data_IF_959275358562
#
_entry.id   IF_959275358562
#
_cell.length_a   1.000
_cell.length_b   1.000
_cell.length_c   1.000
_cell.angle_alpha   90.00
_cell.angle_beta   90.00
_cell.angle_gamma   90.00
#
_symmetry.space_group_name_H-M   'P 1'
#
loop_
_entity.id
_entity.type
_entity.pdbx_description
1 polymer ?
#
# COMPACT_ATOMS: atom_id res chain seq x y z
N UNK A 1 -32.84 -53.88 -11.93
CA UNK A 1 -31.93 -53.85 -10.71
C UNK A 1 -31.00 -53.60 -11.41
N UNK A 2 -29.88 -52.78 -11.31
CA UNK A 2 -29.74 -51.63 -10.31
C UNK A 2 -27.97 -50.99 -10.63
N UNK A 3 -28.49 -49.80 -10.98
CA UNK A 3 -27.06 -49.42 -11.57
C UNK A 3 -26.90 -47.57 -10.27
N UNK A 4 -26.24 -47.95 -9.14
CA UNK A 4 -25.53 -47.57 -8.14
C UNK A 4 -24.68 -45.86 -9.12
N UNK A 5 -25.54 -45.14 -8.70
CA UNK A 5 -25.54 -43.46 -8.35
C UNK A 5 -24.48 -43.07 -7.51
N UNK A 6 -23.24 -43.20 -7.57
CA UNK A 6 -22.00 -42.44 -6.98
C UNK A 6 -22.35 -41.51 -6.65
N UNK A 7 -22.61 -40.89 -5.22
CA UNK A 7 -22.72 -39.58 -4.45
C UNK A 7 -21.37 -39.06 -4.83
N UNK A 8 -20.83 -38.01 -5.67
CA UNK A 8 -20.03 -37.43 -5.58
C UNK A 8 -20.19 -36.31 -4.61
N UNK A 9 -19.60 -35.89 -3.68
CA UNK A 9 -19.45 -34.63 -2.43
C UNK A 9 -19.93 -33.29 -3.03
N UNK A 10 -21.22 -33.09 -2.73
CA UNK A 10 -21.65 -32.01 -2.38
C UNK A 10 -21.49 -30.57 -1.43
N UNK A 11 -19.67 -31.38 -1.38
CA UNK A 11 -19.08 -29.59 -0.66
C UNK A 11 -18.55 -28.61 -1.05
N UNK A 12 -17.92 -29.41 -2.79
CA UNK A 12 -17.99 -27.93 -3.56
C UNK A 12 -19.14 -27.20 -4.08
N UNK A 13 -20.27 -27.59 -4.05
CA UNK A 13 -20.92 -26.53 -4.30
C UNK A 13 -21.66 -25.70 -3.33
N UNK A 14 -22.10 -26.37 -2.09
CA UNK A 14 -21.91 -25.68 -0.67
C UNK A 14 -20.45 -24.73 -0.60
N UNK A 15 -19.50 -24.55 -0.53
CA UNK A 15 -18.33 -23.72 -0.46
C UNK A 15 -18.58 -22.67 -1.38
N UNK A 16 -18.48 -22.80 -2.90
CA UNK A 16 -19.22 -21.87 -3.77
C UNK A 16 -20.25 -20.82 -3.36
N UNK A 17 -21.52 -21.51 -2.81
CA UNK A 17 -22.61 -21.29 -2.63
C UNK A 17 -22.25 -20.05 -0.80
N UNK A 18 -21.30 -20.53 0.04
CA UNK A 18 -20.87 -19.30 1.02
C UNK A 18 -19.81 -18.55 0.57
N UNK A 19 -19.03 -18.87 -0.39
CA UNK A 19 -18.00 -17.91 -0.60
C UNK A 19 -18.93 -16.73 -1.77
N UNK A 20 -19.72 -17.31 -2.11
CA UNK A 20 -20.22 -16.36 -3.16
C UNK A 20 -21.83 -15.73 -3.19
N UNK A 21 -22.62 -16.69 -1.90
CA UNK A 21 -23.85 -16.69 -1.68
C UNK A 21 -24.54 -15.79 -1.15
N UNK A 22 -24.15 -15.27 -0.18
CA UNK A 22 -24.44 -14.87 1.48
C UNK A 22 -23.39 -13.76 2.04
N UNK A 23 -24.02 -12.31 0.94
CA UNK A 23 -23.68 -11.50 1.87
C UNK A 23 -24.92 -10.52 1.62
N UNK A 24 -25.24 -10.42 2.93
CA UNK A 24 -26.61 -9.94 3.20
C UNK A 24 -26.14 -8.26 2.45
N UNK A 25 -27.40 -7.81 1.75
CA UNK A 25 -27.03 -6.72 0.96
C UNK A 25 -27.41 -5.58 2.22
N UNK A 26 -25.98 -5.27 2.70
CA UNK A 26 -25.64 -4.34 3.72
C UNK A 26 -26.49 -3.06 3.08
N UNK A 27 -27.42 -2.43 4.10
CA UNK A 27 -28.23 -1.12 4.06
C UNK A 27 -27.48 -0.43 4.01
N UNK A 28 -27.85 0.36 3.23
CA UNK A 28 -26.95 1.62 2.91
C UNK A 28 -26.19 2.10 4.50
N UNK A 29 -24.80 1.99 3.99
CA UNK A 29 -23.90 2.74 4.83
C UNK A 29 -22.81 2.95 3.87
N UNK A 30 -22.92 4.45 2.76
CA UNK A 30 -21.87 4.33 2.10
C UNK A 30 -20.83 5.28 2.71
N UNK A 31 -20.37 5.27 3.41
CA UNK A 31 -18.90 5.32 4.77
C UNK A 31 -18.25 3.94 4.61
N UNK A 32 -18.67 3.07 4.27
CA UNK A 32 -17.81 1.49 4.52
C UNK A 32 -17.86 1.05 3.23
N UNK A 33 -17.90 1.79 1.83
CA UNK A 33 -17.33 1.25 0.68
C UNK A 33 -16.33 1.64 0.18
N UNK A 34 -15.25 0.16 -0.05
CA UNK A 34 -14.01 0.50 -0.32
C UNK A 34 -13.86 1.63 -1.75
N UNK A 35 -12.55 2.24 -1.83
CA UNK A 35 -12.44 3.36 -3.23
C UNK A 35 -12.73 2.45 -4.45
N UNK A 36 -12.58 1.32 -4.39
CA UNK A 36 -12.59 0.39 -6.10
C UNK A 36 -14.72 0.29 -5.56
N UNK A 37 -14.97 0.16 -4.77
CA UNK A 37 -16.71 -0.33 -4.77
C UNK A 37 -17.58 0.77 -5.20
N UNK A 38 -16.99 2.81 -4.89
CA UNK A 38 -17.46 3.73 -5.57
C UNK A 38 -18.56 3.76 -6.98
N UNK A 39 -19.48 3.76 -7.32
CA UNK A 39 -19.97 3.46 -8.56
C UNK A 39 -20.43 5.03 -9.38
N UNK A 40 -18.86 5.58 -9.19
CA UNK A 40 -18.84 6.58 -10.21
C UNK A 40 -19.82 6.37 -12.10
N UNK A 41 -20.29 5.63 -12.49
CA UNK A 41 -20.75 5.37 -13.62
C UNK A 41 -19.33 4.86 -14.31
N UNK A 42 -18.36 4.12 -13.91
CA UNK A 42 -16.72 3.37 -14.19
C UNK A 42 -17.43 2.36 -13.32
N UNK A 43 -17.73 0.66 -13.97
CA UNK A 43 -17.34 0.11 -13.38
C UNK A 43 -16.00 -0.36 -12.92
N UNK A 44 -15.09 -0.01 -11.79
CA UNK A 44 -13.90 -0.12 -10.98
C UNK A 44 -13.80 -1.97 -10.62
N UNK A 45 -14.81 -2.36 -10.63
CA UNK A 45 -14.55 -4.02 -10.36
C UNK A 45 -14.27 -4.67 -11.28
N UNK A 46 -14.26 -4.30 -12.86
CA UNK A 46 -13.81 -4.75 -13.71
C UNK A 46 -13.01 -3.70 -14.71
N UNK A 47 -12.44 -2.69 -14.05
CA UNK A 47 -11.05 -1.80 -14.71
C UNK A 47 -9.99 -3.35 -14.47
N UNK A 48 -9.46 -3.19 -15.98
CA UNK A 48 -7.99 -4.24 -15.85
C UNK A 48 -7.03 -3.17 -15.44
N UNK A 49 -6.99 -2.94 -14.18
CA UNK A 49 -5.65 -2.40 -13.15
C UNK A 49 -4.49 -3.01 -13.55
N UNK A 50 -4.02 -3.49 -15.08
CA UNK A 50 -2.86 -3.46 -15.01
C UNK A 50 -1.54 -2.34 -14.98
N UNK A 51 -0.94 -2.78 -13.88
CA UNK A 51 0.00 -2.49 -13.32
C UNK A 51 0.89 -2.24 -15.03
N UNK A 52 1.44 -1.08 -15.12
CA UNK A 52 2.58 -0.94 -16.18
C UNK A 52 3.55 -0.02 -15.83
N UNK A 53 4.60 -0.74 -15.76
CA UNK A 53 5.71 0.16 -14.79
C UNK A 53 7.16 -0.10 -16.15
N UNK A 54 6.59 -0.74 -17.09
CA UNK A 54 7.23 -1.00 -18.25
C UNK A 54 6.92 -0.94 -19.44
N UNK A 55 6.84 -0.06 -21.14
CA UNK A 55 6.12 -0.20 -21.79
C UNK A 55 7.47 -0.30 -23.06
N UNK A 56 7.26 -0.86 -23.87
CA UNK A 56 7.99 -0.52 -25.07
C UNK A 56 7.84 0.74 -26.12
N UNK A 57 9.08 1.37 -26.33
CA UNK A 57 9.24 2.55 -26.84
C UNK A 57 7.86 3.10 -27.99
N UNK A 58 7.13 1.89 -28.76
CA UNK A 58 6.59 1.88 -29.54
C UNK A 58 4.56 2.28 -28.28
N UNK A 59 4.51 1.58 -27.59
CA UNK A 59 3.42 1.48 -27.00
C UNK A 59 3.69 2.80 -26.01
N UNK A 60 4.45 3.43 -25.31
CA UNK A 60 4.49 4.38 -24.52
C UNK A 60 4.53 5.88 -25.70
N UNK A 61 4.88 5.57 -26.84
CA UNK A 61 4.40 6.71 -27.71
C UNK A 61 2.82 6.29 -27.95
N UNK A 62 2.37 5.69 -28.32
CA UNK A 62 1.11 5.07 -28.38
C UNK A 62 -0.04 5.42 -26.92
N UNK A 63 0.27 5.84 -25.93
CA UNK A 63 -0.14 5.63 -24.67
C UNK A 63 -0.16 7.03 -24.69
N UNK A 64 1.08 7.66 -24.51
CA UNK A 64 1.56 9.62 -24.34
C UNK A 64 0.32 10.08 -25.71
N UNK A 65 0.21 9.67 -26.93
CA UNK A 65 -1.04 10.49 -27.71
C UNK A 65 -1.94 9.99 -26.88
N UNK A 66 -2.67 8.87 -27.11
CA UNK A 66 -3.70 8.47 -26.22
C UNK A 66 -3.88 9.74 -25.00
N UNK A 67 -3.25 10.16 -24.38
CA UNK A 67 -3.83 11.04 -23.13
C UNK A 67 -3.25 12.02 -23.36
N UNK A 68 -2.83 12.62 -25.11
CA UNK A 68 -2.67 13.83 -24.86
C UNK A 68 -4.31 14.28 -25.94
N UNK A 69 -4.76 12.78 -25.84
CA UNK A 69 -6.19 13.60 -26.81
C UNK A 69 -5.98 13.69 -28.26
N UNK A 70 -5.04 13.53 -28.63
CA UNK A 70 -4.32 13.76 -30.28
C UNK A 70 -4.40 12.29 -31.07
N UNK A 71 -5.55 12.01 -32.00
CA UNK A 71 -6.02 11.16 -33.06
C UNK A 71 -4.50 11.22 -34.05
N UNK A 72 -3.84 10.82 -34.14
CA UNK A 72 -2.63 10.75 -35.28
C UNK A 72 -3.34 10.06 -36.27
N UNK A 73 -3.82 10.17 -37.29
CA UNK A 73 -3.41 9.73 -38.99
C UNK A 73 -2.47 9.21 -39.45
N UNK A 74 -1.24 8.45 -38.59
CA UNK A 74 -0.26 8.19 -38.90
C UNK A 74 0.09 8.22 -40.65
N UNK A 75 0.53 8.73 -41.48
CA UNK A 75 0.69 8.95 -42.92
C UNK A 75 2.57 8.21 -42.65
N UNK A 76 2.83 7.39 -42.51
CA UNK A 76 3.94 7.06 -42.59
C UNK A 76 5.04 7.78 -42.69
N UNK A 77 5.54 8.36 -41.54
CA UNK A 77 6.52 9.11 -41.47
C UNK A 77 8.08 8.19 -40.61
N UNK A 78 8.60 8.18 -40.94
CA UNK A 78 10.29 7.39 -40.41
C UNK A 78 10.33 7.37 -39.27
N UNK A 79 9.68 6.81 -38.12
CA UNK A 79 10.27 6.51 -36.94
C UNK A 79 11.35 6.16 -37.19
N UNK A 80 12.44 6.95 -36.04
CA UNK A 80 13.68 6.54 -35.65
C UNK A 80 14.41 5.77 -34.64
N UNK A 81 14.49 4.35 -34.11
CA UNK A 81 14.35 4.44 -32.89
C UNK A 81 16.15 4.48 -32.59
N UNK A 82 16.00 5.79 -31.74
CA UNK A 82 17.01 5.50 -30.38
C UNK A 82 16.73 4.44 -29.56
N UNK A 83 17.59 3.68 -29.75
CA UNK A 83 18.27 2.80 -28.70
C UNK A 83 18.93 3.68 -27.34
N UNK A 84 17.90 3.29 -26.33
CA UNK A 84 18.72 3.66 -25.14
C UNK A 84 20.09 3.09 -24.83
N UNK A 85 20.88 4.05 -24.88
CA UNK A 85 22.17 3.25 -24.51
C UNK A 85 22.11 2.24 -23.23
N UNK A 86 22.18 0.98 -23.32
CA UNK A 86 22.01 0.42 -22.37
C UNK A 86 23.70 0.49 -21.63
N UNK A 87 23.34 1.11 -20.70
CA UNK A 87 24.19 1.16 -19.48
C UNK A 87 24.18 -0.33 -19.19
N UNK A 88 24.67 -1.24 -19.65
CA UNK A 88 25.25 -2.77 -19.13
C UNK A 88 26.53 -3.14 -18.49
N UNK A 89 26.76 -2.47 -17.54
CA UNK A 89 27.44 -2.52 -16.49
C UNK A 89 27.83 -1.92 -15.11
N UNK A 90 28.47 -2.45 -14.08
CA UNK A 90 28.82 -2.47 -12.91
C UNK A 90 28.93 -1.25 -12.44
N UNK A 91 28.46 0.17 -12.60
CA UNK A 91 29.11 1.45 -12.42
C UNK A 91 30.60 1.28 -11.07
N UNK A 92 31.51 2.01 -11.86
CA UNK A 92 32.59 2.49 -10.78
C UNK A 92 32.07 3.26 -9.23
N UNK A 93 32.74 2.84 -8.23
CA UNK A 93 32.77 3.66 -7.25
C UNK A 93 32.54 5.03 -7.04
N UNK A 94 33.15 6.03 -8.61
CA UNK A 94 33.02 7.03 -8.48
C UNK A 94 32.08 7.49 -9.46
N UNK A 95 31.51 6.53 -10.17
CA UNK A 95 30.49 6.85 -11.00
C UNK A 95 29.21 6.72 -9.73
N UNK A 96 29.22 6.04 -8.99
CA UNK A 96 28.16 5.92 -7.71
C UNK A 96 27.81 6.84 -7.06
N UNK A 97 29.23 7.68 -6.53
CA UNK A 97 29.28 8.55 -5.95
C UNK A 97 28.32 9.72 -6.72
N UNK A 98 29.18 9.95 -7.66
CA UNK A 98 28.22 11.05 -9.25
C UNK A 98 26.93 10.87 -8.78
N UNK A 99 26.34 9.49 -8.94
CA UNK A 99 25.01 9.16 -9.53
C UNK A 99 24.52 9.75 -7.68
N UNK A 100 24.77 9.35 -6.62
CA UNK A 100 23.90 9.58 -5.29
C UNK A 100 23.57 11.19 -5.39
N UNK A 101 25.21 11.54 -5.31
CA UNK A 101 25.32 13.27 -4.64
C UNK A 101 24.04 14.06 -6.21
N UNK A 102 23.87 13.84 -7.32
CA UNK A 102 22.95 13.96 -8.16
C UNK A 102 21.32 13.37 -8.48
N UNK A 103 21.21 12.58 -7.54
CA UNK A 103 20.04 12.06 -6.98
C UNK A 103 19.55 12.93 -5.74
N UNK A 104 20.56 13.41 -4.80
CA UNK A 104 20.02 14.04 -3.66
C UNK A 104 19.71 15.27 -4.02
N UNK A 105 21.01 16.34 -5.18
CA UNK A 105 20.71 17.38 -6.15
C UNK A 105 18.82 17.76 -6.06
N UNK A 106 18.75 16.49 -6.84
CA UNK A 106 17.83 16.50 -7.13
C UNK A 106 16.10 15.71 -6.67
N UNK A 107 16.59 15.17 -5.45
CA UNK A 107 15.47 14.84 -4.55
C UNK A 107 14.19 15.64 -4.63
N UNK A 108 14.51 16.76 -4.96
CA UNK A 108 13.51 18.02 -4.88
C UNK A 108 12.21 17.66 -5.97
N UNK A 109 12.90 17.56 -7.83
CA UNK A 109 12.02 17.79 -8.25
C UNK A 109 11.32 16.36 -8.46
N UNK A 110 11.99 15.03 -8.05
CA UNK A 110 11.39 13.76 -8.12
C UNK A 110 10.10 13.44 -7.71
N UNK A 111 8.94 14.17 -7.11
CA UNK A 111 7.95 14.20 -7.14
C UNK A 111 6.44 13.39 -7.79
N UNK A 112 5.80 12.64 -7.06
CA UNK A 112 4.49 12.29 -6.91
C UNK A 112 3.64 13.29 -7.85
N UNK A 113 2.83 12.66 -8.90
CA UNK A 113 1.98 13.85 -9.47
C UNK A 113 0.89 14.61 -9.01
N UNK A 114 0.43 15.77 -8.42
CA UNK A 114 -0.24 16.15 -7.50
C UNK A 114 -1.81 16.11 -8.08
N UNK A 115 -2.60 16.06 -7.32
CA UNK A 115 -3.91 16.08 -8.10
C UNK A 115 -4.26 17.51 -8.19
N UNK A 116 -5.13 17.69 -9.45
CA UNK A 116 -5.46 19.86 -9.86
C UNK A 116 -6.48 19.95 -8.68
N UNK A 117 -6.63 21.39 -8.07
CA UNK A 117 -7.62 21.38 -7.24
C UNK A 117 -8.89 21.27 -8.01
N UNK A 118 -9.80 21.06 -7.06
CA UNK A 118 -11.23 20.99 -8.11
C UNK A 118 -12.47 21.45 -7.29
N UNK A 119 -13.73 22.40 -7.44
CA UNK A 119 -14.41 22.87 -6.88
C UNK A 119 -16.19 22.27 -6.89
N UNK A 120 -16.63 22.92 -5.97
CA UNK A 120 -18.05 22.26 -6.76
C UNK A 120 -18.89 22.70 -8.57
N UNK A 121 -18.09 23.45 -9.00
CA UNK A 121 -18.31 24.17 -9.88
C UNK A 121 -17.83 23.48 -11.23
N UNK A 122 -16.69 22.76 -11.05
CA UNK A 122 -16.15 21.73 -11.79
C UNK A 122 -16.62 20.28 -12.48
N UNK A 123 -17.03 19.72 -13.68
CA UNK A 123 -17.36 18.83 -14.21
C UNK A 123 -16.70 17.75 -13.70
N UNK A 124 -17.05 16.72 -14.14
CA UNK A 124 -16.89 15.68 -13.84
C UNK A 124 -15.71 15.04 -15.17
N UNK A 125 -16.26 15.76 -16.40
CA UNK A 125 -15.37 15.84 -17.82
C UNK A 125 -13.97 16.50 -17.46
N UNK A 126 -14.01 17.91 -17.13
CA UNK A 126 -13.43 18.95 -17.00
C UNK A 126 -12.18 18.27 -15.95
N UNK A 127 -12.71 17.97 -14.78
CA UNK A 127 -11.72 17.10 -13.83
C UNK A 127 -10.68 16.03 -14.52
N UNK A 128 -11.41 15.26 -15.28
CA UNK A 128 -10.77 14.20 -15.85
C UNK A 128 -9.69 14.68 -16.93
N UNK A 129 -9.86 15.48 -17.84
CA UNK A 129 -9.35 16.26 -18.25
C UNK A 129 -7.80 17.10 -18.21
N UNK A 130 -8.22 17.80 -17.00
CA UNK A 130 -7.00 18.59 -16.01
C UNK A 130 -5.96 17.26 -15.08
N UNK A 131 -6.75 16.11 -14.49
CA UNK A 131 -5.98 15.39 -14.28
C UNK A 131 -4.89 14.87 -15.51
N UNK A 132 -5.61 14.44 -16.38
CA UNK A 132 -4.90 13.89 -18.12
C UNK A 132 -3.39 14.65 -17.97
N UNK A 133 -4.09 16.53 -18.44
CA UNK A 133 -2.98 17.34 -18.44
C UNK A 133 -1.95 17.24 -17.58
N UNK A 134 -2.14 17.36 -16.09
CA UNK A 134 -1.42 17.82 -14.85
C UNK A 134 -0.43 15.95 -14.96
N UNK A 135 -0.82 15.20 -15.12
CA UNK A 135 -0.04 13.84 -15.40
C UNK A 135 0.92 13.68 -16.65
N UNK A 136 0.20 14.02 -17.74
CA UNK A 136 1.49 14.24 -18.77
C UNK A 136 2.24 15.43 -19.33
N UNK A 137 2.21 16.43 -18.33
CA UNK A 137 3.20 17.79 -17.83
C UNK A 137 3.89 16.92 -16.74
N UNK A 138 3.48 16.07 -15.82
CA UNK A 138 4.50 15.52 -14.84
C UNK A 138 5.44 14.50 -15.33
N UNK A 139 5.26 13.74 -16.52
CA UNK A 139 5.71 12.70 -17.62
C UNK A 139 6.87 13.10 -17.92
N UNK A 140 6.15 14.46 -18.85
CA UNK A 140 7.44 15.09 -19.24
C UNK A 140 8.48 15.52 -18.77
N UNK A 141 8.24 15.90 -17.43
CA UNK A 141 9.25 16.47 -16.60
C UNK A 141 9.97 15.51 -15.96
N UNK A 142 9.79 14.35 -16.11
CA UNK A 142 10.45 13.11 -15.43
C UNK A 142 11.60 12.63 -17.08
N UNK A 143 10.69 12.62 -17.90
CA UNK A 143 11.58 12.24 -19.26
C UNK A 143 12.62 13.70 -19.27
N UNK A 144 12.85 14.89 -19.33
CA UNK A 144 13.44 15.90 -19.38
C UNK A 144 14.90 15.45 -18.33
N UNK A 145 14.19 15.13 -16.92
CA UNK A 145 15.49 15.03 -15.93
C UNK A 145 16.30 13.53 -16.73
N UNK A 146 15.76 12.84 -16.74
CA UNK A 146 16.21 11.20 -17.34
C UNK A 146 16.93 11.35 -18.60
N UNK A 147 16.57 12.66 -19.49
CA UNK A 147 17.73 12.76 -20.82
C UNK A 147 18.66 13.86 -20.60
N UNK A 148 18.51 15.08 -19.33
CA UNK A 148 19.18 15.99 -19.51
C UNK A 148 20.71 15.25 -18.04
N UNK A 149 20.31 14.29 -17.01
CA UNK A 149 21.16 14.45 -16.18
C UNK A 149 21.49 12.63 -16.65
N UNK A 150 21.03 12.04 -17.30
CA UNK A 150 21.26 10.57 -17.47
C UNK A 150 20.55 9.63 -16.29
N UNK A 151 20.08 10.14 -15.47
CA UNK A 151 19.46 9.53 -13.69
C UNK A 151 18.64 8.65 -14.56
N UNK A 152 19.10 7.20 -13.75
CA UNK A 152 18.08 6.40 -13.72
C UNK A 152 16.92 6.27 -12.94
N UNK A 153 16.02 6.87 -13.17
CA UNK A 153 14.90 6.81 -12.69
C UNK A 153 14.09 5.37 -11.92
N UNK A 154 13.97 5.18 -11.03
CA UNK A 154 13.29 4.40 -10.32
C UNK A 154 11.91 3.89 -11.51
N UNK A 155 11.30 2.23 -11.71
CA UNK A 155 10.74 2.22 -12.68
C UNK A 155 9.17 3.01 -11.73
N UNK A 156 7.92 4.00 -12.34
CA UNK A 156 7.47 4.14 -11.92
C UNK A 156 5.69 3.64 -12.79
N UNK A 157 4.95 3.82 -11.73
CA UNK A 157 3.07 3.13 -13.01
C UNK A 157 2.92 4.49 -13.88
N UNK A 158 2.76 4.09 -15.06
CA UNK A 158 2.46 4.94 -16.02
C UNK A 158 0.75 5.17 -16.41
N UNK A 159 0.29 4.36 -15.91
CA UNK A 159 -1.20 4.33 -15.84
C UNK A 159 -1.94 5.21 -14.67
N UNK A 160 -2.60 6.35 -15.24
CA UNK A 160 -3.03 7.12 -14.58
C UNK A 160 -4.70 6.05 -13.50
N UNK A 161 -5.08 5.40 -13.68
CA UNK A 161 -5.70 5.72 -13.27
C UNK A 161 -5.28 4.29 -11.64
N UNK A 162 -4.39 4.21 -11.12
CA UNK A 162 -3.33 3.90 -10.06
C UNK A 162 -3.43 5.37 -9.67
N UNK A 163 -3.00 6.45 -10.02
CA UNK A 163 -3.05 7.24 -9.62
C UNK A 163 -3.94 8.88 -9.15
N UNK A 164 -4.95 7.85 -9.35
CA UNK A 164 -6.62 8.48 -9.24
C UNK A 164 -6.70 7.43 -7.96
N UNK A 165 -6.32 6.57 -8.30
CA UNK A 165 -6.68 5.78 -7.01
C UNK A 165 -6.03 6.31 -5.62
N UNK A 166 -4.51 6.78 -5.81
CA UNK A 166 -3.98 7.02 -4.46
C UNK A 166 -4.58 8.53 -4.34
N UNK A 167 -5.07 9.28 -4.69
CA UNK A 167 -5.69 10.68 -5.08
C UNK A 167 -6.95 10.31 -3.95
N UNK A 168 -7.54 9.57 -4.38
CA UNK A 168 -8.62 9.65 -3.56
C UNK A 168 -8.80 8.58 -2.10
N UNK A 169 -7.78 8.12 -2.14
CA UNK A 169 -7.36 7.23 -0.95
C UNK A 169 -6.87 8.92 0.27
N UNK A 170 -5.86 9.05 -0.40
CA UNK A 170 -5.12 10.70 0.14
C UNK A 170 -6.35 11.48 0.86
N UNK A 171 -7.26 11.96 -0.48
CA UNK A 171 -8.18 12.64 0.36
C UNK A 171 -9.20 12.21 1.38
N UNK A 172 -9.55 10.83 1.58
CA UNK A 172 -10.90 10.48 1.85
C UNK A 172 -10.22 9.92 3.61
N UNK A 173 -8.93 9.65 3.41
CA UNK A 173 -8.54 8.65 4.80
C UNK A 173 -7.80 9.81 5.77
N UNK A 174 -8.25 9.75 7.23
CA UNK A 174 -7.30 10.55 8.21
C UNK A 174 -6.00 10.22 8.44
N UNK A 175 -5.50 8.81 8.39
CA UNK A 175 -4.50 8.29 8.71
C UNK A 175 -4.18 7.73 7.44
N UNK A 176 -2.81 7.71 7.03
CA UNK A 176 -2.02 7.22 5.49
C UNK A 176 -1.15 6.52 6.13
N UNK A 177 -0.87 5.45 5.94
CA UNK A 177 0.17 4.31 6.65
C UNK A 177 1.35 3.83 5.57
N UNK A 178 2.03 3.93 5.05
CA UNK A 178 3.49 3.09 4.57
C UNK A 178 3.61 2.13 4.81
N UNK A 179 3.53 1.20 4.08
CA UNK A 179 4.04 0.19 4.21
C UNK A 179 5.85 -0.19 3.82
N UNK A 180 6.90 -0.39 4.44
CA UNK A 180 8.09 -0.25 3.72
C UNK A 180 8.53 -1.79 4.47
N UNK A 181 9.58 -2.12 3.50
CA UNK A 181 10.28 -3.54 4.05
C UNK A 181 11.29 -2.91 5.04
N UNK A 182 11.44 -3.98 6.59
CA UNK A 182 11.97 -3.64 7.18
C UNK A 182 13.87 -3.64 6.65
N UNK A 183 14.30 -4.37 5.59
CA UNK A 183 15.83 -4.81 5.28
C UNK A 183 16.41 -2.89 4.43
N UNK A 184 15.92 -2.15 3.88
CA UNK A 184 15.87 -0.96 3.78
C UNK A 184 15.08 -0.18 3.77
N UNK A 185 14.55 0.23 4.90
CA UNK A 185 13.69 1.28 4.92
C UNK A 185 13.59 3.27 4.10
N UNK A 186 14.82 3.20 4.12
CA UNK A 186 14.66 4.64 3.31
C UNK A 186 14.81 4.56 1.77
N UNK A 187 15.02 3.07 0.92
CA UNK A 187 14.69 3.13 -0.36
C UNK A 187 13.18 3.33 -0.69
N UNK A 188 12.18 2.43 0.03
CA UNK A 188 10.83 2.32 -0.09
C UNK A 188 9.95 3.39 0.99
N UNK A 189 10.50 3.77 1.35
CA UNK A 189 10.15 5.31 2.37
C UNK A 189 9.81 6.32 1.22
N UNK A 190 8.76 7.23 1.11
CA UNK A 190 8.59 8.20 -0.16
C UNK A 190 7.88 9.95 0.89
N UNK A 191 9.53 10.72 0.98
CA UNK A 191 9.28 11.55 1.73
C UNK A 191 8.21 12.93 0.67
N UNK A 192 8.23 12.38 -0.24
CA UNK A 192 7.20 13.52 -0.93
C UNK A 192 5.71 13.11 -1.10
N UNK A 193 5.36 11.69 -0.19
CA UNK A 193 4.00 11.39 -0.10
C UNK A 193 3.88 11.99 1.27
N UNK A 194 4.60 12.02 2.25
CA UNK A 194 4.29 12.52 3.52
C UNK A 194 3.94 14.18 3.47
N UNK A 195 4.91 15.07 2.32
CA UNK A 195 5.03 16.27 2.41
C UNK A 195 3.13 16.77 1.57
N UNK A 196 2.95 15.83 0.93
CA UNK A 196 1.86 15.85 -0.04
C UNK A 196 0.20 15.68 0.81
N UNK A 197 0.35 14.42 1.58
CA UNK A 197 -0.41 14.31 2.42
C UNK A 197 -0.73 15.87 3.29
N UNK A 198 0.55 16.23 3.98
CA UNK A 198 -0.06 18.01 4.82
C UNK A 198 -0.16 18.84 3.79
N UNK A 199 0.17 19.00 2.39
CA UNK A 199 -0.37 19.89 1.70
C UNK A 199 -1.77 19.70 1.61
N UNK A 200 -1.96 18.50 1.37
CA UNK A 200 -4.22 18.42 1.05
C UNK A 200 -4.66 18.77 1.99
N UNK A 201 -4.20 18.24 3.50
CA UNK A 201 -4.79 18.42 5.17
C UNK A 201 -3.66 18.36 6.13
N UNK A 202 -2.86 19.48 6.60
CA UNK A 202 -2.36 19.68 7.71
C UNK A 202 -2.62 18.47 9.27
N UNK A 203 -3.94 18.23 9.05
CA UNK A 203 -4.40 17.59 10.38
C UNK A 203 -4.06 15.67 9.94
N UNK A 204 -4.47 15.42 8.92
CA UNK A 204 -3.91 14.04 8.47
C UNK A 204 -2.65 13.55 9.18
N UNK A 205 -2.65 12.46 10.03
CA UNK A 205 -1.69 11.95 10.28
C UNK A 205 -0.79 10.73 9.51
N UNK A 206 0.72 10.66 8.74
CA UNK A 206 1.14 9.69 7.96
C UNK A 206 2.32 9.27 9.45
N UNK A 207 1.61 7.69 9.24
CA UNK A 207 2.98 6.89 9.92
C UNK A 207 3.34 5.54 9.25
N UNK A 208 4.69 5.36 9.07
CA UNK A 208 5.46 4.22 8.28
C UNK A 208 5.02 2.66 9.01
N UNK A 209 4.70 2.02 8.60
CA UNK A 209 5.07 0.08 8.70
C UNK A 209 6.03 -0.61 8.52
N UNK A 210 7.04 -0.57 9.15
CA UNK A 210 7.78 -1.62 8.90
C UNK A 210 7.45 -3.21 8.63
N UNK A 211 7.94 -3.54 7.59
CA UNK A 211 7.09 -4.91 7.77
C UNK A 211 8.61 -5.74 7.36
N UNK A 212 8.06 -7.28 7.70
CA UNK A 212 9.08 -8.06 7.92
C UNK A 212 10.03 -7.59 8.99
N UNK A 213 9.77 -7.56 10.10
CA UNK A 213 10.77 -6.75 11.21
C UNK A 213 11.13 -8.03 11.91
N UNK A 214 11.09 -9.16 12.24
CA UNK A 214 11.70 -10.31 12.02
C UNK A 214 13.23 -10.50 11.29
N UNK A 215 13.64 -9.93 10.74
CA UNK A 215 14.25 -10.06 9.49
C UNK A 215 15.32 -9.42 10.31
N UNK A 216 14.98 -8.22 11.72
CA UNK A 216 16.42 -7.38 12.23
C UNK A 216 16.07 -7.76 13.80
N UNK A 217 17.24 -7.91 13.81
CA UNK A 217 17.96 -7.87 15.30
C UNK A 217 17.32 -6.90 16.20
N UNK A 218 16.91 -7.08 17.57
CA UNK A 218 16.28 -5.99 19.08
C UNK A 218 17.89 -4.78 18.79
N UNK A 219 18.72 -4.95 18.22
CA UNK A 219 19.63 -3.99 18.26
C UNK A 219 19.19 -3.44 16.93
N UNK A 220 19.07 -3.55 15.52
CA UNK A 220 18.87 -2.91 14.72
C UNK A 220 17.52 -1.77 14.87
N UNK A 221 16.66 -2.61 15.33
CA UNK A 221 15.42 -1.91 15.67
C UNK A 221 15.55 -0.72 16.52
N UNK A 222 16.14 -0.69 17.45
CA UNK A 222 16.28 0.48 18.55
C UNK A 222 17.12 1.94 17.54
N UNK A 223 17.88 1.26 16.78
CA UNK A 223 18.93 2.16 15.89
C UNK A 223 17.74 2.67 14.58
N UNK A 224 16.41 1.52 14.25
CA UNK A 224 15.74 2.67 13.33
C UNK A 224 14.68 3.26 14.23
N UNK A 225 13.89 2.88 15.29
CA UNK A 225 13.18 3.93 16.41
C UNK A 225 14.18 5.38 16.70
N UNK A 226 15.48 5.24 16.78
CA UNK A 226 15.76 6.49 17.18
C UNK A 226 16.15 7.42 15.74
N UNK A 227 16.79 6.47 14.77
CA UNK A 227 16.28 7.16 13.47
C UNK A 227 14.83 8.25 13.31
N UNK A 228 14.16 7.30 13.01
CA UNK A 228 12.50 7.86 12.65
C UNK A 228 12.05 8.69 13.96
N UNK A 229 12.43 8.76 15.38
CA UNK A 229 12.24 9.95 15.96
C UNK A 229 13.16 10.90 15.95
N UNK A 230 13.89 10.51 15.33
CA UNK A 230 14.61 12.02 15.09
C UNK A 230 14.08 13.28 13.85
N UNK A 231 13.60 12.19 12.96
CA UNK A 231 12.90 12.93 12.09
C UNK A 231 11.28 13.33 12.13
N UNK A 232 10.77 12.67 13.26
CA UNK A 232 9.69 13.13 14.01
C UNK A 232 8.16 12.48 13.04
N UNK A 233 9.07 10.99 12.94
CA UNK A 233 7.95 10.17 11.97
C UNK A 233 7.28 9.08 12.72
N UNK A 234 5.78 8.67 12.78
CA UNK A 234 5.55 7.45 13.56
C UNK A 234 5.98 6.13 12.96
N UNK A 235 6.72 4.94 13.36
CA UNK A 235 6.58 4.01 13.35
C UNK A 235 6.30 2.63 13.89
N UNK A 236 5.51 1.78 13.51
CA UNK A 236 5.54 0.52 13.85
C UNK A 236 6.36 -0.31 13.30
N UNK A 237 6.60 -1.50 14.22
CA UNK A 237 7.27 -2.61 13.16
C UNK A 237 5.77 -3.78 13.48
N UNK A 238 5.95 -4.14 12.15
CA UNK A 238 5.23 -5.64 11.96
C UNK A 238 5.76 -6.72 11.53
N UNK A 239 5.79 -8.25 11.74
CA UNK A 239 6.03 -9.20 11.41
C UNK A 239 5.01 -10.00 11.61
N UNK A 240 4.48 -10.82 10.24
CA UNK A 240 3.56 -11.24 9.51
C UNK A 240 3.42 -12.99 10.37
N UNK A 241 5.17 -13.41 10.48
CA UNK A 241 5.39 -14.43 11.03
C UNK A 241 4.82 -14.87 12.20
N UNK A 242 5.27 -14.15 12.75
CA UNK A 242 4.95 -14.11 14.72
C UNK A 242 3.33 -13.61 14.66
N UNK A 243 3.15 -13.18 14.02
CA UNK A 243 0.94 -13.12 14.31
C UNK A 243 0.50 -14.47 13.63
N UNK A 244 1.51 -15.35 12.91
CA UNK A 244 0.38 -16.63 12.83
C UNK A 244 0.89 -17.40 14.00
N UNK A 245 1.92 -17.31 14.49
CA UNK A 245 1.91 -18.10 15.93
C UNK A 245 1.48 -17.61 16.98
N UNK A 246 0.94 -16.07 17.56
CA UNK A 246 0.43 -15.65 17.95
C UNK A 246 -0.91 -15.94 18.39
N UNK A 247 -1.62 -16.45 16.89
CA UNK A 247 -3.05 -16.51 16.42
C UNK A 247 -3.62 -17.98 16.46
N UNK A 248 -2.10 -19.04 16.36
CA UNK A 248 -2.69 -19.97 16.23
C UNK A 248 -2.36 -20.69 18.00
N UNK A 249 -1.66 -20.03 18.89
CA UNK A 249 -1.68 -19.93 20.38
C UNK A 249 -3.13 -19.83 20.79
N UNK A 250 -3.99 -18.39 20.44
CA UNK A 250 -5.17 -18.17 21.03
C UNK A 250 -5.89 -19.19 20.84
N UNK A 251 -6.03 -19.69 18.90
CA UNK A 251 -6.88 -21.14 18.66
C UNK A 251 -6.76 -22.07 19.24
N UNK A 252 -5.34 -22.21 20.09
CA UNK A 252 -5.30 -23.47 20.53
C UNK A 252 -5.64 -23.94 21.82
N UNK A 253 -5.50 -22.54 22.68
CA UNK A 253 -6.08 -22.17 23.88
C UNK A 253 -7.17 -22.18 24.10
N UNK A 254 -7.97 -21.33 23.10
CA UNK A 254 -9.54 -21.35 22.98
C UNK A 254 -10.16 -22.74 22.40
N UNK A 255 -9.22 -24.11 22.26
CA UNK A 255 -9.50 -25.29 21.69
C UNK A 255 -9.40 -25.99 23.07
N UNK A 256 -8.57 -25.68 24.15
CA UNK A 256 -8.78 -26.15 25.22
C UNK A 256 -9.25 -25.99 25.97
N UNK A 257 -9.53 -24.76 26.41
CA UNK A 257 -10.93 -24.36 26.84
C UNK A 257 -12.79 -24.65 26.54
N UNK A 258 -12.89 -25.48 25.21
CA UNK A 258 -13.21 -25.76 24.96
C UNK A 258 -13.96 -27.64 25.11
N UNK A 259 -12.60 -28.10 25.34
CA UNK A 259 -12.01 -29.45 25.95
C UNK A 259 -12.95 -29.55 27.33
N UNK A 260 -11.84 -28.71 27.98
CA UNK A 260 -12.33 -28.46 29.21
C UNK A 260 -14.02 -28.64 29.79
N UNK A 261 -14.56 -27.28 28.97
CA UNK A 261 -15.81 -27.02 30.04
C UNK A 261 -17.13 -28.83 29.23
N UNK A 262 -16.47 -29.24 28.23
CA UNK A 262 -17.50 -30.81 27.97
C UNK A 262 -16.82 -31.95 28.94
N UNK A 263 -15.98 -31.72 29.75
CA UNK A 263 -15.83 -32.91 30.82
C UNK A 263 -16.59 -32.72 32.59
N UNK A 264 -17.07 -31.45 33.01
CA UNK A 264 -17.09 -31.44 34.29
C UNK A 264 -18.93 -31.34 34.48
N UNK A 265 -19.41 -32.67 34.47
CA UNK A 265 -20.43 -32.60 34.79
C UNK A 265 -20.69 -34.06 36.05
N UNK A 266 -20.83 -33.72 37.64
CA UNK A 266 -21.02 -34.76 38.36
C UNK A 266 -19.45 -34.60 39.00
N UNK A 267 -19.73 -34.13 40.51
CA UNK A 267 -20.03 -34.08 42.02
C UNK A 267 -19.26 -33.47 43.44
N UNK A 268 -20.44 -32.93 43.71
CA UNK A 268 -20.33 -32.27 45.23
C UNK A 268 -18.79 -32.03 46.12
N UNK A 269 -19.24 -30.61 46.61
CA UNK A 269 -18.74 -29.59 47.72
C UNK A 269 -17.22 -30.39 48.73
N UNK A 270 -16.47 -29.31 48.96
CA UNK A 270 -16.16 -28.90 50.32
C UNK A 270 -15.36 -27.47 50.41
N UNK A 271 -16.08 -26.68 51.45
CA UNK A 271 -15.21 -25.70 51.87
C UNK A 271 -13.72 -25.18 52.14
N UNK A 272 -12.90 -24.61 51.78
CA UNK A 272 -12.09 -24.08 53.37
C UNK A 272 -11.32 -22.94 52.20
N UNK A 273 -12.06 -21.90 52.95
CA UNK A 273 -11.12 -19.98 52.89
C UNK A 273 -9.48 -20.17 52.57
N UNK A 274 -9.17 -19.44 52.10
CA UNK A 274 -7.63 -18.75 53.00
C UNK A 274 -7.03 -17.40 51.57
N UNK A 275 -7.10 -16.35 51.80
CA UNK A 275 -6.58 -15.11 51.42
C UNK A 275 -5.84 -14.75 50.01
N UNK A 276 -6.36 -13.83 49.60
CA UNK A 276 -6.12 -12.62 48.84
C UNK A 276 -4.66 -12.62 48.15
N UNK A 277 -4.94 -12.09 46.81
CA UNK A 277 -3.26 -11.50 46.58
C UNK A 277 -3.83 -11.20 44.82
N UNK A 278 -3.92 -9.60 44.72
CA UNK A 278 -4.91 -9.15 43.38
C UNK A 278 -3.46 -8.79 42.79
N UNK A 279 -2.73 -9.76 41.13
CA UNK A 279 -1.72 -9.33 40.67
C UNK A 279 -2.98 -8.87 39.06
N UNK A 280 -3.37 -8.16 38.98
CA UNK A 280 -3.81 -7.79 37.79
C UNK A 280 -2.64 -7.66 36.55
N UNK A 281 -2.57 -8.64 35.81
CA UNK A 281 -1.58 -8.64 34.26
C UNK A 281 -2.31 -8.56 32.88
N UNK A 282 -3.07 -6.81 33.38
CA UNK A 282 -3.09 -6.15 32.09
C UNK A 282 -2.02 -6.56 30.89
N UNK A 283 -2.42 -6.77 29.56
CA UNK A 283 -2.19 -7.59 28.19
C UNK A 283 -1.52 -5.92 27.99
N UNK A 284 -0.28 -5.44 28.24
CA UNK A 284 0.54 -4.77 27.85
C UNK A 284 0.90 -4.49 25.90
N UNK A 285 -0.46 -4.60 25.25
CA UNK A 285 -0.26 -4.09 24.00
C UNK A 285 0.67 -2.91 24.23
N UNK A 286 2.01 -2.76 23.83
CA UNK A 286 3.23 -2.42 23.86
C UNK A 286 2.82 -0.92 22.72
N UNK A 287 1.94 -0.03 22.76
CA UNK A 287 1.60 0.79 21.96
C UNK A 287 2.86 2.21 22.51
N UNK A 288 3.86 2.13 22.37
CA UNK A 288 4.84 3.43 22.78
C UNK A 288 4.36 4.55 22.35
N UNK A 289 3.67 5.31 22.54
CA UNK A 289 3.81 6.92 23.12
C UNK A 289 4.97 7.09 24.24
N UNK A 290 6.20 7.22 23.97
CA UNK A 290 7.08 7.16 24.98
C UNK A 290 6.19 9.63 25.26
N UNK A 291 6.17 9.82 26.10
CA UNK A 291 6.32 11.20 26.47
C UNK A 291 8.08 11.60 26.27
N UNK A 292 8.21 12.59 25.53
CA UNK A 292 9.34 13.42 26.35
C UNK A 292 9.32 14.44 27.65
N UNK A 293 10.55 13.29 28.26
CA UNK A 293 10.93 14.01 29.33
C UNK A 293 12.50 13.97 29.67
N UNK A 294 13.71 14.70 28.90
CA UNK A 294 14.84 14.99 29.02
C UNK A 294 15.13 15.09 30.84
N UNK A 295 15.39 14.34 31.66
CA UNK A 295 17.32 14.66 31.99
C UNK A 295 18.15 13.48 32.52
#
# INVERSE_FOLDING_TARGET
MGKKGTQQHALGKALIKNRFGNRPKRVNNDGLLHTSELEDGYDWNKINLKSVTEESSFQEFLSTAQLAGTEFTAEKLNITFVNPRSTVGLLTKEEKEKAMEAHKAKREMLKIPRRPKWDKDTTAEQLQTMEREEFLEWRRELNLLQEEDGLVITPYEKNLDFWRQLWRVIERSDVIVQIVDARNPLLFRCEDLEKYVKEVCHHKRNMVLLNKADLLSKKQRCYWTRYFDSINVSVAFFSATNTYDDIQEEDEEAEDENKTSESESDDSEEWEDLSEEEEEEEGFILVSFFPLSCI
#
